data_IF_417183948195
#
_entry.id   IF_417183948195
#
_cell.length_a   1.000
_cell.length_b   1.000
_cell.length_c   1.000
_cell.angle_alpha   90.00
_cell.angle_beta   90.00
_cell.angle_gamma   90.00
#
_symmetry.space_group_name_H-M   'P 1'
#
loop_
_entity.id
_entity.type
_entity.pdbx_description
1 polymer ?
#
# COMPACT_ATOMS: atom_id res chain seq x y z
N UNK A 1 19.93 -14.04 5.56
CA UNK A 1 19.80 -13.70 5.46
C UNK A 1 18.91 -14.65 6.24
N UNK A 2 18.97 -14.75 6.24
CA UNK A 2 18.26 -15.19 6.39
C UNK A 2 17.15 -14.50 7.11
N UNK A 3 17.41 -14.62 7.07
CA UNK A 3 16.40 -13.82 7.72
C UNK A 3 15.51 -13.30 7.40
N UNK A 4 15.34 -13.14 6.02
CA UNK A 4 13.81 -12.87 5.35
C UNK A 4 12.89 -13.70 5.25
N UNK A 5 12.46 -13.95 6.32
CA UNK A 5 11.09 -15.21 6.48
C UNK A 5 10.65 -14.43 5.24
N UNK A 6 10.15 -15.59 4.50
CA UNK A 6 9.09 -15.32 2.78
C UNK A 6 7.90 -14.24 4.03
N UNK A 7 7.25 -13.53 3.32
CA UNK A 7 5.83 -12.98 3.84
C UNK A 7 6.52 -11.62 5.11
N UNK A 8 7.88 -11.66 5.18
CA UNK A 8 7.61 -10.37 6.37
C UNK A 8 8.22 -9.10 5.67
N UNK A 9 7.71 -8.40 6.23
CA UNK A 9 7.55 -7.05 5.94
C UNK A 9 8.16 -5.94 7.25
N UNK A 10 8.93 -5.02 6.63
CA UNK A 10 9.31 -4.08 7.54
C UNK A 10 8.57 -2.13 7.58
N UNK A 11 7.69 -2.21 6.16
CA UNK A 11 7.20 -0.94 5.75
C UNK A 11 6.33 -1.13 4.81
N UNK A 12 5.26 -0.58 5.27
CA UNK A 12 3.98 -0.72 4.23
C UNK A 12 3.57 0.82 3.47
N UNK A 13 3.05 0.55 2.45
CA UNK A 13 3.84 1.80 1.20
C UNK A 13 2.01 1.42 0.88
N UNK A 14 1.07 2.38 1.65
CA UNK A 14 -0.48 2.31 0.68
C UNK A 14 -0.77 3.31 -0.03
N UNK A 15 -0.93 2.97 -1.49
CA UNK A 15 -1.83 3.60 -2.49
C UNK A 15 -3.42 3.55 -2.63
N UNK A 16 -3.93 5.05 -1.67
CA UNK A 16 -5.09 5.01 -2.20
C UNK A 16 -5.71 5.55 -3.62
N UNK A 17 -6.89 5.16 -3.58
CA UNK A 17 -7.56 5.13 -4.64
C UNK A 17 -9.21 4.60 -5.04
N UNK A 18 -9.66 5.06 -5.78
CA UNK A 18 -10.88 4.75 -6.13
C UNK A 18 -10.87 2.85 -7.17
N UNK A 19 -11.19 2.34 -6.31
CA UNK A 19 -10.95 0.96 -7.72
C UNK A 19 -11.69 0.84 -8.56
N UNK A 20 -12.48 1.36 -9.54
CA UNK A 20 -13.41 1.51 -9.73
C UNK A 20 -13.04 2.39 -11.41
N UNK A 21 -13.28 1.66 -12.72
CA UNK A 21 -12.65 2.09 -14.24
C UNK A 21 -12.91 3.15 -14.29
N UNK A 22 -13.92 4.07 -13.81
CA UNK A 22 -14.65 5.38 -13.59
C UNK A 22 -13.78 6.53 -13.23
N UNK A 23 -12.87 6.41 -12.25
CA UNK A 23 -11.55 7.23 -11.94
C UNK A 23 -10.12 6.80 -12.54
N UNK A 24 -10.38 5.76 -13.58
CA UNK A 24 -8.39 5.40 -13.86
C UNK A 24 -8.05 6.43 -14.84
N UNK A 25 -7.07 6.91 -14.74
CA UNK A 25 -6.31 7.88 -15.22
C UNK A 25 -6.66 9.54 -14.73
N UNK A 26 -7.33 9.39 -13.72
CA UNK A 26 -7.83 10.62 -13.22
C UNK A 26 -7.23 11.46 -12.35
N UNK A 27 -7.49 12.49 -11.71
CA UNK A 27 -6.78 12.58 -10.92
C UNK A 27 -7.45 12.02 -9.18
N UNK A 28 -8.37 11.45 -9.24
CA UNK A 28 -8.82 11.14 -8.30
C UNK A 28 -7.80 9.56 -7.65
N UNK A 29 -7.50 9.30 -9.31
CA UNK A 29 -6.82 7.70 -9.06
C UNK A 29 -5.36 8.01 -8.97
N UNK A 30 -5.08 9.38 -8.66
CA UNK A 30 -3.38 9.64 -8.09
C UNK A 30 -2.63 8.70 -7.27
N UNK A 31 -3.07 8.30 -6.42
CA UNK A 31 -2.14 7.37 -5.69
C UNK A 31 -2.11 5.94 -6.63
N UNK A 32 -3.26 5.54 -7.29
CA UNK A 32 -3.01 4.10 -8.12
C UNK A 32 -2.33 4.32 -9.30
N UNK A 33 -2.28 5.79 -9.32
CA UNK A 33 -1.20 5.96 -10.74
C UNK A 33 0.36 5.58 -9.98
N UNK A 34 0.27 6.30 -8.75
CA UNK A 34 1.81 6.27 -8.16
C UNK A 34 2.32 4.70 -8.17
N UNK A 35 1.30 4.01 -7.75
CA UNK A 35 1.42 2.61 -7.40
C UNK A 35 2.14 1.69 -8.88
N UNK A 36 1.32 2.41 -10.29
CA UNK A 36 1.98 1.66 -11.62
C UNK A 36 3.32 2.01 -11.76
N UNK A 37 3.68 3.46 -11.35
CA UNK A 37 4.66 3.97 -11.72
C UNK A 37 5.67 3.10 -10.60
N UNK A 38 5.52 2.59 -9.39
CA UNK A 38 6.33 2.02 -8.44
C UNK A 38 6.23 0.43 -8.90
N UNK A 39 5.42 -0.19 -9.37
CA UNK A 39 5.51 -1.56 -10.07
C UNK A 39 7.09 -1.48 -11.15
N UNK A 40 6.80 -0.44 -11.77
CA UNK A 40 7.71 -0.42 -12.90
C UNK A 40 9.61 -0.24 -12.39
N UNK A 41 9.55 0.76 -11.27
CA UNK A 41 10.85 0.77 -10.62
C UNK A 41 10.69 -0.06 -9.81
N UNK A 42 10.15 -0.82 -9.07
CA UNK A 42 10.60 -2.09 -8.11
C UNK A 42 10.47 -3.45 -9.26
N UNK A 43 10.06 -3.48 -10.51
CA UNK A 43 10.00 -4.43 -10.94
C UNK A 43 9.15 -5.94 -10.36
N UNK A 44 8.20 -5.03 -9.74
CA UNK A 44 7.14 -6.05 -9.25
C UNK A 44 5.65 -6.11 -9.75
N UNK A 45 4.70 -6.80 -9.49
CA UNK A 45 3.24 -6.63 -9.91
C UNK A 45 2.60 -6.71 -8.33
N UNK A 46 1.65 -5.75 -8.46
CA UNK A 46 0.60 -5.23 -7.23
C UNK A 46 -0.36 -6.13 -7.65
N UNK A 47 -0.40 -7.19 -7.46
CA UNK A 47 -1.61 -8.09 -7.78
C UNK A 47 -1.83 -9.37 -6.94
N UNK A 48 -1.17 -9.73 -5.98
CA UNK A 48 -1.89 -10.54 -4.88
C UNK A 48 -3.05 -9.97 -4.03
N UNK A 49 -3.77 -10.95 -4.10
CA UNK A 49 -5.05 -10.46 -2.77
C UNK A 49 -4.96 -10.99 -1.54
N UNK A 50 -5.10 -9.85 -0.59
CA UNK A 50 -4.47 -9.94 0.94
C UNK A 50 -5.42 -8.84 1.34
N UNK A 51 -5.94 -9.24 2.51
CA UNK A 51 -6.31 -7.77 2.99
C UNK A 51 -7.23 -6.93 2.65
N UNK A 52 -8.13 -7.13 1.88
CA UNK A 52 -8.80 -6.55 0.89
C UNK A 52 -8.34 -5.34 0.18
N UNK A 53 -6.86 -6.04 -0.22
CA UNK A 53 -6.28 -5.28 -1.19
C UNK A 53 -5.50 -5.95 -2.10
N UNK A 54 -4.72 -5.15 -3.28
CA UNK A 54 -4.15 -6.34 -4.17
C UNK A 54 -2.62 -5.60 -3.86
N UNK A 55 -1.76 -6.52 -3.24
CA UNK A 55 -0.40 -6.18 -2.48
C UNK A 55 1.16 -7.18 -3.39
N UNK A 56 2.13 -6.37 -3.14
CA UNK A 56 3.44 -7.16 -4.00
C UNK A 56 4.32 -7.00 -2.55
N UNK A 57 5.36 -7.39 -2.35
CA UNK A 57 6.48 -7.68 -1.63
C UNK A 57 7.54 -7.57 -2.37
N UNK A 58 8.56 -5.97 -2.22
CA UNK A 58 9.63 -6.04 -2.55
C UNK A 58 10.76 -5.44 -1.73
N UNK A 59 12.02 -5.58 -1.98
CA UNK A 59 13.35 -4.90 -1.45
C UNK A 59 13.58 -3.46 -2.34
N UNK A 60 13.18 -2.53 -0.96
CA UNK A 60 13.94 -1.43 -1.30
C UNK A 60 15.40 -1.00 -0.47
N UNK A 61 16.28 -0.32 -1.32
CA UNK A 61 17.30 -0.11 -0.17
C UNK A 61 17.27 -1.01 1.05
N UNK A 62 17.51 -1.97 0.46
CA UNK A 62 17.76 -3.69 1.28
C UNK A 62 16.71 -3.70 2.63
N UNK A 63 15.52 -2.73 2.18
CA UNK A 63 13.99 -2.83 3.24
C UNK A 63 13.61 -3.86 2.88
N UNK A 64 12.40 -4.70 3.67
CA UNK A 64 11.05 -5.34 2.99
C UNK A 64 10.17 -4.14 2.98
N UNK A 65 9.47 -3.98 2.25
CA UNK A 65 8.25 -3.33 2.38
C UNK A 65 6.93 -3.83 1.13
N UNK A 66 6.04 -3.78 2.18
CA UNK A 66 4.98 -4.34 1.61
C UNK A 66 3.82 -3.20 1.05
N UNK A 67 3.39 -3.41 -0.57
CA UNK A 67 3.08 -2.38 -1.52
C UNK A 67 1.52 -2.88 -1.68
N UNK A 68 0.87 -2.00 -1.43
CA UNK A 68 -0.32 -2.11 -1.04
C UNK A 68 -1.69 -0.99 -1.67
N UNK A 69 -2.60 -1.94 -2.46
CA UNK A 69 -3.61 -0.97 -3.09
C UNK A 69 -4.83 -1.72 -2.65
N UNK A 70 -5.83 -0.86 -1.47
CA UNK A 70 -6.76 -0.85 -0.85
C UNK A 70 -7.60 -1.70 -1.91
N UNK A 71 -8.43 -2.14 -1.92
CA UNK A 71 -9.89 -2.52 -2.77
C UNK A 71 -11.09 -1.92 -2.67
N UNK A 72 -11.21 -2.02 -1.44
CA UNK A 72 -12.16 -1.14 -0.56
C UNK A 72 -12.77 0.45 -0.88
N UNK A 73 -13.74 0.68 -0.67
CA UNK A 73 -13.92 2.69 -0.67
C UNK A 73 -13.09 3.35 0.10
N UNK A 74 -12.50 4.21 -0.09
CA UNK A 74 -11.61 5.09 0.41
C UNK A 74 -12.05 5.25 2.36
N UNK A 75 -13.36 5.21 2.42
CA UNK A 75 -13.99 5.21 4.20
C UNK A 75 -13.49 4.02 4.66
N UNK A 76 -12.97 3.04 3.67
CA UNK A 76 -12.46 1.37 4.53
C UNK A 76 -11.06 1.16 4.01
N UNK A 77 -10.67 1.90 3.85
CA UNK A 77 -9.13 1.89 3.72
C UNK A 77 -8.47 1.58 4.97
N UNK A 78 -8.74 2.52 5.89
CA UNK A 78 -7.75 2.13 7.20
C UNK A 78 -7.67 0.94 7.35
N UNK A 79 -9.32 -0.33 7.48
CA UNK A 79 -9.05 -1.17 7.90
C UNK A 79 -8.53 -2.08 7.48
N UNK A 80 -8.32 -1.56 5.30
CA UNK A 80 -7.31 -2.98 5.26
C UNK A 80 -5.40 -2.46 5.91
N UNK A 81 -5.73 -1.19 5.79
CA UNK A 81 -3.89 -0.84 6.65
C UNK A 81 -3.89 -1.53 7.50
N UNK A 82 -4.80 -1.57 8.35
CA UNK A 82 -4.85 -1.89 9.77
C UNK A 82 -4.43 -3.52 9.87
N UNK A 83 -5.38 -4.05 9.08
CA UNK A 83 -5.11 -5.67 8.98
C UNK A 83 -3.67 -5.93 8.60
N UNK A 84 -3.14 -5.83 7.82
CA UNK A 84 -1.92 -5.72 6.99
C UNK A 84 -0.72 -5.27 8.12
N UNK A 85 -0.75 -4.30 8.74
CA UNK A 85 -0.26 -3.91 9.87
C UNK A 85 -0.03 -4.41 11.02
N UNK A 86 -1.40 -4.64 11.13
CA UNK A 86 -1.23 -5.92 12.51
C UNK A 86 -0.30 -7.36 12.10
N UNK A 87 -0.80 -8.11 10.72
CA UNK A 87 -0.10 -9.12 10.75
C UNK A 87 1.16 -9.30 10.92
N UNK A 88 1.72 -7.81 10.49
CA UNK A 88 3.25 -8.03 9.54
C UNK A 88 4.09 -7.10 10.88
N UNK A 89 3.34 -7.08 11.76
CA UNK A 89 3.47 -5.83 13.19
C UNK A 89 4.53 -5.13 12.57
N UNK A 90 3.75 -3.76 12.11
CA UNK A 90 4.43 -2.83 11.41
C UNK A 90 4.04 -1.87 12.37
N UNK A 91 5.06 -1.20 12.78
CA UNK A 91 4.30 0.27 13.55
C UNK A 91 3.78 1.24 12.95
N UNK A 92 3.26 2.18 12.93
CA UNK A 92 2.91 3.33 12.15
C UNK A 92 3.78 4.24 11.71
N UNK A 93 4.46 4.64 12.48
CA UNK A 93 6.01 5.10 11.67
C UNK A 93 6.54 4.58 10.44
N UNK A 94 6.15 3.44 10.07
CA UNK A 94 6.58 2.87 8.81
C UNK A 94 5.58 2.61 7.76
N UNK A 95 4.69 3.67 7.96
CA UNK A 95 3.65 3.35 7.27
C UNK A 95 3.58 4.44 6.37
N UNK A 96 3.81 4.23 5.05
CA UNK A 96 3.41 5.83 3.94
C UNK A 96 2.23 5.90 3.03
N UNK A 97 2.16 6.41 3.70
CA UNK A 97 -0.01 6.88 2.55
C UNK A 97 0.20 7.94 1.46
N UNK A 98 0.20 7.02 0.03
CA UNK A 98 0.04 7.66 -1.50
C UNK A 98 -1.36 8.39 -1.33
N UNK A 99 -1.81 9.22 -2.01
CA UNK A 99 -3.19 9.90 -2.31
C UNK A 99 -3.20 10.84 -3.39
N UNK A 100 -4.62 11.18 -3.84
CA UNK A 100 -4.64 12.24 -4.81
C UNK A 100 -4.64 13.53 -3.70
N UNK A 101 -5.07 13.69 -2.36
CA UNK A 101 -5.14 14.60 -1.36
C UNK A 101 -3.96 15.02 -0.87
N UNK A 102 -3.33 15.83 -0.57
CA UNK A 102 -1.63 15.92 -0.28
C UNK A 102 -1.46 15.26 1.12
N UNK A 103 -0.14 14.84 1.25
CA UNK A 103 0.02 14.32 2.39
C UNK A 103 -0.90 13.72 3.50
N UNK A 104 -1.56 12.84 4.02
CA UNK A 104 -1.98 13.19 4.98
C UNK A 104 -1.18 12.39 6.33
N UNK A 105 -1.29 12.82 7.44
CA UNK A 105 -0.81 12.26 8.46
C UNK A 105 -1.48 10.58 8.53
N UNK A 106 -0.34 9.75 8.73
CA UNK A 106 -1.14 8.72 9.27
C UNK A 106 -2.25 8.65 9.94
N UNK A 107 -2.06 8.78 11.09
CA UNK A 107 -3.27 9.22 12.25
C UNK A 107 -4.27 9.75 11.69
N UNK A 108 -4.72 10.54 10.67
CA UNK A 108 -5.80 10.87 10.03
C UNK A 108 -6.60 9.85 9.58
N UNK A 109 -5.87 8.77 8.93
CA UNK A 109 -6.58 7.57 7.99
C UNK A 109 -7.47 6.65 8.96
N UNK A 110 -7.18 6.27 10.55
CA UNK A 110 -8.19 6.04 11.35
C UNK A 110 -7.97 4.29 11.47
N UNK A 111 -6.21 4.19 11.58
CA UNK A 111 -6.00 2.85 11.49
C UNK A 111 -6.54 2.07 12.67
#
# INVERSE_FOLDING_TARGET
>A
MLFNKPGAAAWLVVFLGNPGTKYAGTRHNAGFMAADAMEKRAGVRINKLRFKALTAQCIINGESVLLMKPQTYMNLSGEAVAQAARFYKIPSARIIVVSDEMALPVGKLRI
#
